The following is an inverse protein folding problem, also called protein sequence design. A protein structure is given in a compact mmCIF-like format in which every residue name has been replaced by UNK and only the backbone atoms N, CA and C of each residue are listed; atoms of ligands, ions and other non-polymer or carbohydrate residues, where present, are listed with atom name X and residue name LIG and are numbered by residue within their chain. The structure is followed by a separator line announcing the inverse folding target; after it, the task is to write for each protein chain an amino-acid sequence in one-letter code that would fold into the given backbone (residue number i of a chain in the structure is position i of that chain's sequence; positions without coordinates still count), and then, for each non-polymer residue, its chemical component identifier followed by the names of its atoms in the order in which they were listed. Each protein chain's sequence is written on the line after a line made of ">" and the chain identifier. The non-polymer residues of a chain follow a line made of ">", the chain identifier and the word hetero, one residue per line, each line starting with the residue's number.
data_IF_867816808028
#
_entry.id   IF_867816808028
#
_cell.length_a   1.000
_cell.length_b   1.000
_cell.length_c   1.000
_cell.angle_alpha   90.00
_cell.angle_beta   90.00
_cell.angle_gamma   90.00
#
_symmetry.space_group_name_H-M   'P 1'
#
loop_
_entity.id
_entity.type
_entity.pdbx_description
1 polymer ?
#
# COMPACT_ATOMS: atom_id res chain seq x y z
N UNK A 1 17.60 28.05 -29.63
CA UNK A 1 17.29 27.14 -29.03
C UNK A 1 16.93 25.96 -30.28
N UNK A 2 17.15 24.32 -30.00
CA UNK A 2 16.28 23.54 -30.12
C UNK A 2 14.86 23.02 -29.43
N UNK A 3 13.95 23.35 -29.72
CA UNK A 3 13.07 23.09 -28.99
C UNK A 3 12.86 21.59 -28.84
N UNK A 4 13.42 20.66 -29.32
CA UNK A 4 13.25 19.23 -28.79
C UNK A 4 14.42 19.19 -27.85
N UNK A 5 15.07 19.59 -27.85
CA UNK A 5 16.32 19.29 -26.59
C UNK A 5 15.73 20.00 -25.35
N UNK A 6 14.81 21.32 -25.40
CA UNK A 6 14.11 22.08 -24.15
C UNK A 6 12.96 20.86 -24.00
N UNK A 7 12.39 20.59 -24.57
CA UNK A 7 11.21 19.47 -24.00
C UNK A 7 11.38 17.89 -23.59
N UNK A 8 12.68 17.53 -24.19
CA UNK A 8 13.41 16.47 -23.61
C UNK A 8 13.72 16.96 -21.84
N UNK A 9 14.73 18.16 -21.66
CA UNK A 9 14.88 18.29 -20.27
C UNK A 9 14.06 18.62 -19.91
N UNK A 10 13.06 19.20 -19.88
CA UNK A 10 11.80 19.10 -18.73
C UNK A 10 10.88 18.37 -19.01
N UNK A 11 10.59 16.89 -19.39
CA UNK A 11 10.29 15.99 -19.57
C UNK A 11 10.88 15.30 -18.39
N UNK A 12 12.24 15.12 -18.54
CA UNK A 12 13.23 14.43 -17.86
C UNK A 12 13.72 15.11 -16.13
N UNK A 13 13.20 16.44 -16.02
CA UNK A 13 13.27 17.42 -15.03
C UNK A 13 11.31 17.07 -14.40
N UNK A 14 10.35 16.97 -15.34
CA UNK A 14 9.43 16.55 -14.66
C UNK A 14 9.27 15.15 -13.88
N UNK A 15 10.20 13.93 -15.09
CA UNK A 15 10.38 12.47 -14.48
C UNK A 15 10.90 12.51 -13.01
N UNK A 16 11.95 13.83 -12.81
CA UNK A 16 12.81 13.52 -11.70
C UNK A 16 11.82 14.09 -10.56
N UNK A 17 11.40 15.42 -10.70
CA UNK A 17 9.99 15.55 -9.96
C UNK A 17 8.79 14.86 -9.52
N UNK A 18 9.24 13.42 -10.04
CA UNK A 18 7.89 12.46 -9.65
C UNK A 18 8.23 11.18 -9.20
N UNK A 19 9.73 11.73 -8.35
CA UNK A 19 10.09 10.68 -7.45
C UNK A 19 9.37 10.10 -6.14
N UNK A 20 7.67 10.64 -6.56
CA UNK A 20 7.06 9.64 -5.16
C UNK A 20 5.68 9.16 -6.06
N UNK A 21 4.87 8.15 -6.65
CA UNK A 21 3.85 7.48 -7.08
C UNK A 21 3.32 6.22 -6.21
N UNK A 22 2.55 6.72 -5.00
CA UNK A 22 1.73 5.57 -5.32
C UNK A 22 0.56 5.17 -5.95
N UNK A 23 0.89 4.13 -6.77
CA UNK A 23 -0.04 3.59 -7.64
C UNK A 23 -0.80 3.18 -7.20
N UNK A 24 -2.21 3.11 -7.03
CA UNK A 24 -3.91 2.50 -6.73
C UNK A 24 -3.84 1.92 -7.76
N UNK A 25 -3.84 0.19 -7.82
CA UNK A 25 -5.24 -0.36 -8.58
C UNK A 25 -5.87 -0.67 -7.70
N UNK A 26 -7.28 -0.61 -8.44
CA UNK A 26 -8.35 -0.79 -7.22
C UNK A 26 -9.08 -1.52 -8.56
N UNK A 27 -9.73 -2.80 -7.84
CA UNK A 27 -10.92 -3.94 -8.63
C UNK A 27 -11.48 -4.03 -7.59
N UNK A 28 -12.97 -4.13 -7.65
CA UNK A 28 -14.12 -4.80 -6.83
C UNK A 28 -13.75 -5.74 -5.72
N UNK A 29 -13.33 -5.29 -4.82
CA UNK A 29 -13.11 -6.36 -2.75
C UNK A 29 -11.06 -6.13 -3.42
N UNK A 30 -10.29 -5.92 -4.32
CA UNK A 30 -9.03 -6.19 -3.80
C UNK A 30 -8.15 -4.57 -4.51
N UNK A 31 -7.35 -3.78 -3.84
CA UNK A 31 -6.86 -3.00 -3.82
C UNK A 31 -5.36 -3.32 -3.92
N UNK A 32 -4.13 -2.57 -4.40
CA UNK A 32 -2.86 -3.08 -4.84
C UNK A 32 -2.31 -1.42 -4.74
N UNK A 33 -1.43 -1.66 -3.27
CA UNK A 33 -0.38 -0.19 -3.35
C UNK A 33 1.23 -0.64 -3.57
N UNK A 34 1.33 0.40 -4.50
CA UNK A 34 2.92 0.32 -4.12
C UNK A 34 3.23 1.16 -3.95
N UNK A 35 4.63 0.80 -2.74
CA UNK A 35 4.77 1.96 -1.44
C UNK A 35 6.08 2.39 -2.01
N UNK A 36 6.58 3.09 -2.92
CA UNK A 36 7.80 4.07 -2.80
C UNK A 36 8.65 5.16 -2.55
N UNK A 37 7.40 5.93 -1.88
CA UNK A 37 7.36 6.89 -1.03
C UNK A 37 6.66 6.68 0.53
N UNK A 38 7.87 6.92 1.85
CA UNK A 38 7.38 6.64 2.83
C UNK A 38 7.18 8.17 3.72
N UNK A 39 6.51 9.01 3.34
CA UNK A 39 6.42 10.16 4.05
C UNK A 39 5.03 10.31 4.12
N UNK A 40 4.35 8.93 3.79
CA UNK A 40 3.05 9.08 3.94
C UNK A 40 2.30 7.90 4.57
N UNK A 41 1.35 8.23 5.49
CA UNK A 41 0.55 6.94 5.48
C UNK A 41 -0.76 6.58 4.99
N UNK A 42 -0.64 5.06 4.52
CA UNK A 42 -1.35 4.44 3.88
C UNK A 42 -2.86 3.86 4.37
N UNK A 43 -4.06 4.50 4.29
CA UNK A 43 -5.36 3.85 4.92
C UNK A 43 -6.04 3.43 3.55
N UNK A 44 -6.67 2.19 3.64
CA UNK A 44 -7.41 1.40 3.09
C UNK A 44 -8.63 0.89 3.60
N UNK A 45 -9.76 0.74 3.20
CA UNK A 45 -11.21 -0.08 2.90
C UNK A 45 -11.83 -0.31 1.85
N UNK A 46 -12.34 -1.54 2.18
CA UNK A 46 -12.87 -2.17 1.28
C UNK A 46 -14.37 -2.77 1.92
N UNK A 47 -15.83 -2.33 1.14
CA UNK A 47 -17.05 -2.67 1.93
C UNK A 47 -16.94 -3.93 1.64
N UNK A 48 -17.81 -5.10 2.92
CA UNK A 48 -17.82 -6.32 2.76
C UNK A 48 -18.85 -6.84 1.01
N UNK A 49 -18.82 -7.51 0.59
CA UNK A 49 -19.95 -8.40 -0.01
C UNK A 49 -21.12 -8.74 0.75
N UNK A 50 -22.45 -7.96 0.29
CA UNK A 50 -23.98 -7.58 0.77
C UNK A 50 -24.33 -8.53 1.06
N UNK A 51 -23.80 -9.83 -0.10
CA UNK A 51 -24.30 -11.35 -0.15
C UNK A 51 -24.16 -12.26 0.21
N UNK A 52 -22.79 -11.81 1.21
CA UNK A 52 -22.07 -13.24 2.08
C UNK A 52 -22.57 -12.90 3.28
N UNK A 53 -22.65 -13.83 4.68
CA UNK A 53 -22.33 -13.89 5.92
C UNK A 53 -21.53 -13.48 6.22
N UNK A 54 -20.21 -13.50 6.04
CA UNK A 54 -18.99 -13.89 5.70
C UNK A 54 -17.85 -13.12 5.18
N UNK A 55 -16.83 -12.69 5.60
CA UNK A 55 -16.02 -12.28 4.02
C UNK A 55 -14.29 -12.34 5.25
N UNK A 56 -13.54 -12.86 4.40
CA UNK A 56 -12.08 -12.69 4.65
C UNK A 56 -11.42 -11.71 4.20
N UNK A 57 -10.75 -11.02 5.04
CA UNK A 57 -9.47 -9.60 4.51
C UNK A 57 -8.55 -10.57 4.08
N UNK A 58 -7.59 -10.54 3.36
CA UNK A 58 -6.48 -11.04 2.86
C UNK A 58 -5.46 -9.44 2.73
N UNK A 59 -4.65 -9.68 3.46
CA UNK A 59 -3.01 -8.35 3.78
C UNK A 59 -2.36 -8.79 2.97
N UNK A 60 -1.45 -8.51 1.94
CA UNK A 60 -0.50 -9.53 1.41
C UNK A 60 0.64 -8.26 1.57
N UNK A 61 2.09 -7.97 2.09
CA UNK A 61 2.72 -7.50 1.77
C UNK A 61 4.61 -8.40 1.08
N UNK A 62 4.85 -7.90 0.46
CA UNK A 62 6.34 -8.16 -0.18
C UNK A 62 6.90 -7.02 -0.84
N UNK A 63 8.23 -6.99 -0.25
CA UNK A 63 9.41 -6.04 -0.85
C UNK A 63 10.62 -6.03 0.14
N UNK A 64 10.74 -4.49 0.50
CA UNK A 64 11.98 -4.46 1.53
C UNK A 64 11.66 -2.74 1.69
N UNK A 65 12.41 -2.62 3.12
CA UNK A 65 12.06 -1.74 3.42
C UNK A 65 13.59 -1.01 4.77
N UNK A 66 13.97 0.19 4.31
CA UNK A 66 15.31 0.15 5.43
C UNK A 66 15.11 -0.10 6.62
N UNK A 67 13.57 0.42 7.04
CA UNK A 67 13.75 0.25 8.46
C UNK A 67 12.43 0.08 9.08
N UNK A 68 11.96 0.02 9.77
CA UNK A 68 10.68 -0.13 10.54
C UNK A 68 9.68 0.50 10.37
N UNK A 69 8.44 -0.37 9.80
CA UNK A 69 7.47 -0.15 9.49
C UNK A 69 6.13 -0.48 10.34
N UNK A 70 5.28 0.17 10.29
CA UNK A 70 3.77 -0.39 11.18
C UNK A 70 3.07 -0.69 10.40
N UNK A 71 2.47 -1.94 10.65
CA UNK A 71 0.60 -2.06 9.53
C UNK A 71 0.22 -2.49 10.67
N UNK A 72 -1.48 -1.78 10.52
CA UNK A 72 -2.55 -2.70 11.26
C UNK A 72 -3.12 -3.20 10.31
N UNK A 73 -3.38 -4.28 10.31
CA UNK A 73 -4.24 -5.26 9.31
C UNK A 73 -5.25 -5.21 9.20
N UNK A 74 -6.12 -5.16 10.31
CA UNK A 74 -7.71 -4.98 10.62
C UNK A 74 -7.90 -4.09 12.04
N UNK A 75 -9.01 -3.51 11.87
CA UNK A 75 -9.58 -2.47 12.93
C UNK A 75 -9.17 -3.22 14.29
N UNK A 76 -9.56 -4.07 14.53
CA UNK A 76 -9.50 -4.85 16.04
C UNK A 76 -8.46 -5.58 15.72
N UNK A 77 -7.24 -5.98 15.02
CA UNK A 77 -5.79 -6.19 15.05
C UNK A 77 -5.10 -5.60 16.02
N UNK A 78 -4.13 -6.56 16.65
CA UNK A 78 -3.27 -5.79 16.87
C UNK A 78 -1.70 -5.25 15.77
N UNK A 79 -1.17 -4.21 16.38
CA UNK A 79 -0.62 -3.41 14.84
C UNK A 79 1.08 -4.48 15.22
N UNK A 80 1.50 -4.60 14.18
CA UNK A 80 2.46 -5.19 13.64
C UNK A 80 3.53 -4.01 12.95
N UNK A 81 4.97 -4.51 13.80
CA UNK A 81 6.05 -3.92 13.00
C UNK A 81 6.97 -4.67 12.09
N UNK A 82 7.57 -4.11 11.06
CA UNK A 82 8.03 -5.40 10.28
C UNK A 82 9.13 -4.37 10.08
N UNK A 83 10.75 -5.00 9.36
CA UNK A 83 11.45 -4.39 8.71
C UNK A 83 12.19 -5.24 8.21
N UNK A 84 13.29 -4.51 7.13
CA UNK A 84 14.03 -5.13 6.19
C UNK A 84 13.29 -5.85 5.21
N UNK A 85 13.60 -7.43 4.96
CA UNK A 85 12.95 -8.03 3.54
C UNK A 85 11.65 -8.35 4.21
N UNK A 86 10.50 -7.96 3.94
CA UNK A 86 8.97 -8.40 4.24
C UNK A 86 8.35 -9.17 3.00
N UNK A 87 8.22 -10.41 3.46
CA UNK A 87 7.42 -11.27 3.05
C UNK A 87 5.92 -11.99 3.99
N UNK A 88 5.22 -11.12 4.41
CA UNK A 88 3.93 -11.44 4.91
C UNK A 88 2.61 -11.29 4.65
N UNK A 89 1.86 -12.19 5.11
CA UNK A 89 0.34 -12.47 4.53
C UNK A 89 -0.55 -13.01 6.14
N UNK A 90 -1.30 -11.68 6.29
CA UNK A 90 -2.23 -11.77 6.97
C UNK A 90 -4.12 -12.47 6.72
N UNK A 91 -4.43 -13.24 7.46
CA UNK A 91 -6.10 -13.53 6.85
C UNK A 91 -6.66 -13.30 7.78
N UNK A 92 -7.57 -12.87 8.17
CA UNK A 92 -9.04 -12.53 9.12
C UNK A 92 -10.39 -12.39 8.54
N UNK A 93 -11.45 -12.92 9.37
CA UNK A 93 -12.62 -13.33 9.36
C UNK A 93 -13.33 -12.11 9.71
N UNK A 94 -13.90 -11.44 8.73
CA UNK A 94 -15.03 -10.25 9.65
C UNK A 94 -16.77 -11.08 8.98
N UNK A 95 -17.24 -10.49 9.56
CA UNK A 95 -19.24 -10.52 9.57
C UNK A 95 -19.72 -9.69 8.40
N UNK A 96 -19.74 -8.09 8.99
CA UNK A 96 -20.02 -7.51 8.57
C UNK A 96 -19.68 -6.07 8.12
N UNK A 97 -19.51 -5.28 7.38
CA UNK A 97 -19.25 -3.69 7.82
C UNK A 97 -17.64 -3.84 6.86
N UNK A 98 -16.73 -3.15 7.03
CA UNK A 98 -15.89 -2.68 6.49
C UNK A 98 -14.59 -3.30 6.28
N UNK A 99 -13.64 -3.54 5.82
CA UNK A 99 -12.36 -4.31 6.07
C UNK A 99 -11.82 -3.12 5.81
N UNK A 100 -10.71 -2.94 7.15
CA UNK A 100 -9.71 -1.81 6.85
C UNK A 100 -8.32 -1.74 7.28
N UNK A 101 -7.28 -1.77 6.70
CA UNK A 101 -5.76 -1.42 6.83
C UNK A 101 -5.06 -0.18 6.56
N UNK A 102 -4.17 -0.38 7.42
CA UNK A 102 -3.34 1.16 7.79
C UNK A 102 -1.81 0.71 7.92
N UNK A 103 -1.17 1.27 6.73
CA UNK A 103 0.43 1.61 7.08
C UNK A 103 0.81 2.80 7.44
N UNK A 104 1.86 2.78 8.47
CA UNK A 104 2.74 3.69 8.18
C UNK A 104 4.33 3.43 8.60
N UNK A 105 5.12 4.33 7.72
CA UNK A 105 6.14 4.09 7.06
C UNK A 105 6.92 4.41 8.36
N UNK A 106 6.93 5.11 9.77
CA UNK A 106 7.14 5.27 11.07
C UNK A 106 8.35 5.54 11.23
N UNK A 107 9.85 4.36 10.77
CA UNK A 107 11.28 4.76 11.04
C UNK A 107 11.79 4.77 9.25
N UNK A 108 11.32 3.56 8.69
CA UNK A 108 11.39 3.90 7.16
C UNK A 108 11.49 4.75 6.48
N UNK A 109 12.48 5.31 5.46
CA UNK A 109 12.42 6.49 4.99
C UNK A 109 12.64 6.24 3.38
N UNK A 110 13.02 4.54 3.31
CA UNK A 110 13.19 4.02 1.88
C UNK A 110 12.88 2.46 1.54
N UNK A 111 12.63 2.04 0.23
CA UNK A 111 12.62 0.80 0.53
C UNK A 111 11.50 0.72 -0.69
N UNK A 112 10.82 -0.46 -1.26
CA UNK A 112 10.25 -0.89 -1.90
C UNK A 112 9.14 -2.31 -1.86
N UNK A 113 7.82 -1.35 -1.34
CA UNK A 113 6.98 -2.56 -0.49
C UNK A 113 5.76 -2.16 -1.57
N UNK A 114 5.17 -3.78 -1.72
CA UNK A 114 3.62 -3.98 -2.57
C UNK A 114 2.64 -4.45 -1.03
N UNK A 115 2.10 -3.72 -1.26
CA UNK A 115 0.71 -3.78 -0.52
C UNK A 115 -0.80 -4.58 -1.28
N UNK A 116 -1.16 -5.24 -0.79
CA UNK A 116 -2.31 -5.99 -1.59
C UNK A 116 -3.38 -6.05 -0.44
N UNK A 117 -4.49 -5.68 -0.42
CA UNK A 117 -5.49 -5.81 0.60
C UNK A 117 -6.95 -6.10 -0.47
N UNK A 118 -7.07 -7.66 -0.16
CA UNK A 118 -8.65 -7.80 -0.47
C UNK A 118 -9.24 -8.52 0.28
N UNK A 119 -10.41 -9.00 -0.50
CA UNK A 119 -12.01 -9.37 0.71
C UNK A 119 -12.00 -10.91 -0.37
N UNK A 120 -12.16 -11.91 0.03
CA UNK A 120 -13.02 -12.75 -0.32
C UNK A 120 -14.31 -13.36 0.23
#
# INVERSE_FOLDING_TARGET
>A
MDFKKGLTVTIILLLIGLGAAIIIGSNQGRDVFFITDFDAIVNNSISAKKNKQYSYQILRLKGNVNDTIIIKPCDSCNTVKLSGNISQKFKYKFTHGVSRMSFNPYKATSGNLKIVHKIR
#
